data_IF_394857379962
#
_entry.id   IF_394857379962
#
_cell.length_a   1.000
_cell.length_b   1.000
_cell.length_c   1.000
_cell.angle_alpha   90.00
_cell.angle_beta   90.00
_cell.angle_gamma   90.00
#
_symmetry.space_group_name_H-M   'P 1'
#
loop_
_entity.id
_entity.type
_entity.pdbx_description
1 polymer ?
#
# COMPACT_ATOMS: atom_id res chain seq x y z
N UNK A 1 -17.37 -32.01 -4.38
CA UNK A 1 -17.65 -31.32 -5.52
C UNK A 1 -17.96 -29.58 -4.89
N UNK A 2 -19.35 -29.82 -4.50
CA UNK A 2 -19.36 -28.29 -3.64
C UNK A 2 -18.53 -27.45 -3.08
N UNK A 3 -17.78 -27.97 -2.15
CA UNK A 3 -17.27 -27.39 -1.23
C UNK A 3 -15.73 -27.03 -1.88
N UNK A 4 -15.20 -27.32 -2.53
CA UNK A 4 -13.80 -26.88 -3.56
C UNK A 4 -14.51 -25.42 -3.97
N UNK A 5 -15.97 -25.87 -4.92
CA UNK A 5 -16.39 -24.81 -5.98
C UNK A 5 -16.08 -23.67 -4.71
N UNK A 6 -17.00 -23.80 -3.69
CA UNK A 6 -17.31 -22.74 -2.24
C UNK A 6 -15.98 -22.02 -2.35
N UNK A 7 -14.60 -22.70 -1.81
CA UNK A 7 -13.72 -22.23 -1.42
C UNK A 7 -13.15 -21.32 -2.72
N UNK A 8 -13.01 -22.37 -3.70
CA UNK A 8 -12.65 -21.09 -5.13
C UNK A 8 -13.13 -19.93 -5.17
N UNK A 9 -14.15 -20.03 -4.80
CA UNK A 9 -15.36 -18.52 -5.14
C UNK A 9 -15.13 -17.21 -3.91
N UNK A 10 -14.53 -18.36 -2.62
CA UNK A 10 -14.42 -17.48 -1.10
C UNK A 10 -13.28 -16.84 -1.26
N UNK A 11 -12.30 -17.49 -1.46
CA UNK A 11 -11.01 -17.56 -1.24
C UNK A 11 -10.32 -15.84 -1.22
N UNK A 12 -11.21 -14.91 -2.23
CA UNK A 12 -10.99 -13.30 -2.10
C UNK A 12 -11.17 -12.85 -0.97
N UNK A 13 -12.24 -13.65 0.02
CA UNK A 13 -12.55 -12.61 1.11
C UNK A 13 -11.75 -13.17 2.45
N UNK A 14 -11.53 -12.43 3.29
CA UNK A 14 -11.52 -12.41 4.74
C UNK A 14 -12.60 -13.50 5.36
N UNK A 15 -12.18 -14.69 6.08
CA UNK A 15 -13.11 -15.57 7.09
C UNK A 15 -13.82 -14.04 7.76
N UNK A 16 -13.91 -13.19 8.19
CA UNK A 16 -14.37 -12.73 9.04
C UNK A 16 -15.53 -12.16 8.00
N UNK A 17 -15.29 -11.33 7.03
CA UNK A 17 -16.25 -10.83 6.14
C UNK A 17 -17.14 -12.02 5.52
N UNK A 18 -16.51 -13.04 5.12
CA UNK A 18 -18.03 -14.37 4.87
C UNK A 18 -18.50 -14.98 5.85
N UNK A 19 -18.04 -14.53 7.25
CA UNK A 19 -18.82 -14.83 7.97
C UNK A 19 -20.28 -13.68 8.61
N UNK A 20 -19.05 -12.58 8.53
CA UNK A 20 -20.41 -11.55 8.49
C UNK A 20 -21.50 -11.45 7.48
N UNK A 21 -21.15 -11.89 5.94
CA UNK A 21 -21.81 -11.60 4.99
C UNK A 21 -23.42 -12.93 5.20
N UNK A 22 -22.56 -14.00 5.53
CA UNK A 22 -23.57 -15.16 5.82
C UNK A 22 -24.55 -14.42 6.85
N UNK A 23 -24.31 -13.85 7.80
CA UNK A 23 -25.26 -13.81 8.81
C UNK A 23 -26.03 -12.57 8.51
N UNK A 24 -25.98 -11.67 7.44
CA UNK A 24 -26.68 -10.51 6.49
C UNK A 24 -27.28 -11.29 5.38
N UNK A 25 -26.82 -12.32 5.03
CA UNK A 25 -27.61 -13.05 4.14
C UNK A 25 -28.98 -14.56 4.92
N UNK A 26 -28.48 -14.80 6.07
CA UNK A 26 -29.37 -15.24 6.51
C UNK A 26 -30.70 -14.19 7.17
N UNK A 27 -30.22 -13.36 7.67
CA UNK A 27 -31.19 -12.34 8.49
C UNK A 27 -32.41 -11.43 7.11
N UNK A 28 -31.80 -11.35 5.82
CA UNK A 28 -32.20 -10.87 4.92
C UNK A 28 -33.07 -11.83 3.80
N UNK A 29 -32.60 -13.02 3.42
CA UNK A 29 -33.22 -13.68 2.40
C UNK A 29 -34.48 -14.92 3.09
N UNK A 30 -35.26 -15.11 2.45
CA UNK A 30 -36.79 -15.87 2.93
C UNK A 30 -36.33 -17.05 3.41
N UNK A 31 -34.93 -18.15 2.67
CA UNK A 31 -34.63 -19.16 2.61
C UNK A 31 -33.61 -19.48 3.00
N UNK A 32 -32.51 -20.59 3.16
CA UNK A 32 -31.32 -20.93 3.66
C UNK A 32 -30.24 -19.99 1.91
N UNK A 33 -29.28 -19.34 2.42
CA UNK A 33 -28.65 -18.18 1.42
C UNK A 33 -28.07 -19.16 0.84
N UNK A 34 -27.82 -19.17 -0.71
CA UNK A 34 -27.10 -19.60 -1.69
C UNK A 34 -25.88 -18.96 -2.03
N UNK A 35 -24.96 -19.53 -2.31
CA UNK A 35 -23.51 -18.87 -2.53
C UNK A 35 -23.40 -17.63 -3.24
N UNK A 36 -23.89 -17.43 -4.81
CA UNK A 36 -24.37 -16.11 -4.82
C UNK A 36 -25.29 -15.38 -3.84
N UNK A 37 -25.77 -15.37 -2.88
CA UNK A 37 -26.13 -14.47 -2.00
C UNK A 37 -25.05 -13.91 -1.31
N UNK A 38 -24.85 -14.84 -0.65
CA UNK A 38 -23.52 -14.59 0.18
C UNK A 38 -22.47 -13.75 -0.06
N UNK A 39 -22.16 -14.33 -1.64
CA UNK A 39 -21.32 -13.61 -2.58
C UNK A 39 -21.41 -12.01 -2.66
N UNK A 40 -22.57 -12.03 -2.78
CA UNK A 40 -23.26 -10.48 -2.88
C UNK A 40 -23.02 -10.00 -1.75
N UNK A 41 -23.40 -10.58 -0.43
CA UNK A 41 -23.08 -9.80 0.63
C UNK A 41 -21.88 -9.43 1.02
N UNK A 42 -20.70 -9.65 0.91
CA UNK A 42 -19.36 -10.01 0.46
C UNK A 42 -19.36 -8.90 -0.24
N UNK A 43 -19.90 -8.24 -0.53
CA UNK A 43 -19.74 -6.98 -1.46
C UNK A 43 -19.19 -5.86 -0.46
N UNK A 44 -18.88 -4.52 -1.08
CA UNK A 44 -18.56 -3.21 -0.44
C UNK A 44 -20.02 -2.64 -0.56
N UNK A 45 -20.90 -2.38 0.14
CA UNK A 45 -22.10 -1.48 0.46
C UNK A 45 -21.88 -0.33 1.14
N UNK A 46 -21.74 0.82 0.89
CA UNK A 46 -21.19 1.97 1.54
C UNK A 46 -22.19 2.55 2.34
N UNK A 47 -23.31 2.42 1.99
CA UNK A 47 -24.66 3.32 2.76
C UNK A 47 -24.68 2.31 4.12
N UNK A 48 -24.72 0.74 3.81
CA UNK A 48 -24.68 -0.59 5.05
C UNK A 48 -23.92 -0.32 6.13
N UNK A 49 -22.39 0.19 5.89
CA UNK A 49 -22.09 0.51 6.82
C UNK A 49 -21.65 1.63 7.53
N UNK A 50 -22.06 2.82 7.11
CA UNK A 50 -22.37 3.96 7.38
C UNK A 50 -21.61 5.11 6.23
N UNK A 51 -20.74 4.48 5.48
CA UNK A 51 -20.13 5.02 4.74
C UNK A 51 -20.62 5.77 3.20
N UNK A 52 -20.07 7.27 3.21
CA UNK A 52 -20.32 8.05 1.98
C UNK A 52 -19.89 7.23 1.11
N UNK A 53 -20.43 7.20 -0.74
CA UNK A 53 -19.39 6.77 -2.01
C UNK A 53 -17.85 7.41 -1.84
N UNK A 54 -17.42 7.33 -2.55
CA UNK A 54 -16.06 7.50 -2.93
C UNK A 54 -15.81 8.90 -3.24
N UNK A 55 -16.74 9.85 -4.31
CA UNK A 55 -16.86 10.97 -4.58
C UNK A 55 -17.44 12.33 -3.63
N UNK A 56 -18.59 11.61 -2.79
CA UNK A 56 -19.12 12.53 -1.84
C UNK A 56 -18.23 12.26 -0.38
N UNK A 57 -17.69 11.27 -0.13
CA UNK A 57 -16.48 11.42 1.10
C UNK A 57 -15.43 12.00 0.70
N UNK A 58 -14.82 12.27 -0.77
CA UNK A 58 -13.59 13.18 -1.07
C UNK A 58 -14.17 14.70 -1.07
N UNK A 59 -15.72 14.61 -1.40
CA UNK A 59 -16.01 16.44 -1.47
C UNK A 59 -16.06 16.95 0.20
N UNK A 60 -16.32 16.25 1.37
CA UNK A 60 -16.17 16.19 2.64
C UNK A 60 -14.73 16.67 2.97
N UNK A 61 -14.00 15.60 2.48
CA UNK A 61 -12.40 15.87 2.80
C UNK A 61 -11.60 17.42 2.42
N UNK A 62 -12.32 17.89 1.19
CA UNK A 62 -11.89 19.05 0.29
C UNK A 62 -12.22 20.31 1.03
N UNK A 63 -13.38 20.18 1.89
CA UNK A 63 -14.49 20.86 1.99
C UNK A 63 -14.50 21.15 3.87
N UNK A 64 -13.15 19.84 4.54
CA UNK A 64 -13.13 20.35 5.67
C UNK A 64 -12.91 21.48 6.17
N UNK A 65 -13.07 22.40 7.40
CA UNK A 65 -13.01 23.32 8.03
C UNK A 65 -11.32 23.24 8.51
N UNK A 66 -11.28 22.03 9.06
CA UNK A 66 -10.06 21.90 10.10
C UNK A 66 -9.34 20.10 9.71
N UNK A 67 -8.62 19.76 9.55
CA UNK A 67 -7.74 18.65 9.75
C UNK A 67 -7.32 18.07 10.74
N UNK A 68 -7.76 17.95 11.96
CA UNK A 68 -8.00 16.92 12.98
C UNK A 68 -8.90 15.80 13.10
N UNK A 69 -8.66 15.15 13.84
CA UNK A 69 -9.30 13.73 13.96
C UNK A 69 -10.53 14.27 14.72
N UNK A 70 -10.60 15.53 15.60
CA UNK A 70 -12.00 16.20 16.34
C UNK A 70 -13.08 16.80 15.39
N UNK A 71 -12.40 16.47 14.11
CA UNK A 71 -13.61 17.49 13.49
C UNK A 71 -14.59 16.18 13.08
N UNK A 72 -16.14 17.16 12.60
CA UNK A 72 -17.07 16.26 12.47
C UNK A 72 -17.23 15.21 11.25
N UNK A 73 -16.26 14.31 11.29
CA UNK A 73 -16.32 13.55 9.94
C UNK A 73 -17.49 12.86 10.00
N UNK A 74 -18.40 12.64 8.82
CA UNK A 74 -19.21 11.33 8.43
C UNK A 74 -18.59 10.32 8.89
N UNK A 75 -17.36 9.44 8.87
CA UNK A 75 -16.96 8.61 9.36
C UNK A 75 -15.66 8.64 9.46
N UNK A 76 -14.72 7.91 10.63
CA UNK A 76 -13.21 7.88 10.35
C UNK A 76 -12.16 7.69 9.43
N UNK A 77 -12.82 7.02 8.29
CA UNK A 77 -12.49 6.47 7.23
C UNK A 77 -12.47 7.62 6.24
N UNK A 78 -13.00 8.67 6.20
CA UNK A 78 -12.55 9.68 5.69
C UNK A 78 -11.55 10.54 5.95
N UNK A 79 -11.50 10.84 7.16
CA UNK A 79 -10.22 11.27 7.70
C UNK A 79 -8.81 10.73 7.11
N UNK A 80 -9.12 9.71 7.91
CA UNK A 80 -7.88 8.54 7.14
C UNK A 80 -7.21 8.57 5.55
N UNK A 81 -8.57 8.28 4.68
CA UNK A 81 -8.15 8.60 3.42
C UNK A 81 -6.91 10.17 3.11
N UNK A 82 -7.78 10.79 3.85
CA UNK A 82 -7.53 12.56 3.62
C UNK A 82 -6.29 12.59 3.89
N UNK A 83 -6.33 12.35 4.86
CA UNK A 83 -4.63 12.28 5.93
C UNK A 83 -3.60 11.71 4.87
N UNK A 84 -4.28 10.44 4.67
CA UNK A 84 -3.55 9.19 3.48
C UNK A 84 -3.01 9.90 2.37
N UNK A 85 -4.06 10.92 1.66
CA UNK A 85 -3.29 11.52 0.46
C UNK A 85 -2.93 12.88 0.54
N UNK A 86 -3.20 13.11 1.80
CA UNK A 86 -2.43 14.05 1.45
C UNK A 86 -3.20 15.72 1.51
N UNK A 87 -3.23 16.77 2.87
CA UNK A 87 -4.05 17.56 2.79
C UNK A 87 -3.46 18.94 2.04
N UNK A 88 -2.14 19.08 1.60
CA UNK A 88 -2.24 19.71 0.59
C UNK A 88 -2.75 19.27 -0.78
N UNK A 89 -1.78 18.30 -1.11
CA UNK A 89 -2.61 17.07 -2.39
C UNK A 89 -4.22 18.24 -2.83
N UNK A 90 -5.35 17.51 -1.50
CA UNK A 90 -6.40 17.74 -1.79
C UNK A 90 -6.87 19.57 -1.81
N UNK A 91 -5.81 20.12 -1.24
CA UNK A 91 -6.21 21.83 -1.52
C UNK A 91 -5.83 22.34 -2.71
N UNK A 92 -4.68 21.66 -3.55
CA UNK A 92 -4.14 22.53 -4.89
C UNK A 92 -4.18 21.96 -5.89
N UNK A 93 -4.46 20.70 -5.64
CA UNK A 93 -4.64 19.64 -7.10
C UNK A 93 -5.73 20.15 -7.51
N UNK A 94 -6.27 19.67 -8.90
CA UNK A 94 -7.39 19.70 -9.65
C UNK A 94 -7.83 18.19 -9.28
N UNK A 95 -9.32 18.00 -9.21
CA UNK A 95 -10.06 17.16 -8.72
C UNK A 95 -9.57 15.90 -9.65
N UNK A 96 -9.29 15.72 -10.89
CA UNK A 96 -8.74 14.71 -11.76
C UNK A 96 -7.75 14.03 -11.22
N UNK A 97 -6.86 14.95 -10.83
CA UNK A 97 -5.25 14.05 -9.75
C UNK A 97 -5.42 14.00 -8.62
N UNK A 98 -6.16 14.43 -7.72
CA UNK A 98 -6.56 14.55 -6.30
C UNK A 98 -7.79 13.36 -6.20
N UNK A 99 -8.61 13.21 -6.82
CA UNK A 99 -9.71 11.93 -6.94
C UNK A 99 -9.33 10.89 -7.03
N UNK A 100 -8.41 10.48 -7.56
CA UNK A 100 -8.04 8.94 -7.92
C UNK A 100 -7.53 8.50 -6.88
N UNK A 101 -6.61 9.34 -6.09
CA UNK A 101 -5.57 9.11 -4.88
C UNK A 101 -6.42 8.94 -3.98
N UNK A 102 -7.32 9.52 -3.77
CA UNK A 102 -7.90 9.44 -2.30
C UNK A 102 -9.32 8.27 -2.39
N UNK A 103 -9.48 8.25 -3.56
CA UNK A 103 -10.64 6.95 -3.78
C UNK A 103 -9.42 6.12 -3.14
N UNK A 104 -8.19 5.72 -4.39
CA UNK A 104 -7.66 4.81 -3.79
C UNK A 104 -7.57 4.52 -2.25
N UNK A 105 -6.80 4.84 -1.55
CA UNK A 105 -6.70 5.22 -0.30
C UNK A 105 -8.37 5.15 0.62
N UNK A 106 -9.27 5.55 0.29
CA UNK A 106 -10.42 5.28 0.77
C UNK A 106 -11.11 4.04 0.91
N UNK A 107 -10.74 3.45 -0.61
CA UNK A 107 -11.44 2.56 -0.77
C UNK A 107 -10.70 1.35 -0.25
N UNK A 108 -9.15 1.29 0.18
CA UNK A 108 -8.39 0.17 0.76
C UNK A 108 -9.03 0.33 2.24
N UNK A 109 -8.94 1.85 2.99
CA UNK A 109 -9.52 1.49 4.33
C UNK A 109 -11.29 0.95 4.48
N UNK A 110 -12.06 0.98 3.08
CA UNK A 110 -13.38 0.69 3.40
C UNK A 110 -13.32 -0.87 3.12
N UNK A 111 -12.37 -1.84 2.48
CA UNK A 111 -12.45 -3.34 2.16
C UNK A 111 -11.70 -3.47 3.77
N UNK A 112 -10.58 -3.00 4.56
CA UNK A 112 -10.06 -3.47 6.52
C UNK A 112 -11.17 -3.44 6.73
N UNK A 113 -11.73 -2.37 6.65
CA UNK A 113 -13.07 -2.88 7.75
C UNK A 113 -14.11 -3.52 7.58
N UNK A 114 -14.56 -3.78 6.03
CA UNK A 114 -15.40 -5.22 5.52
C UNK A 114 -14.55 -6.33 5.82
N UNK A 115 -13.30 -6.38 6.30
CA UNK A 115 -12.72 -7.65 6.80
C UNK A 115 -12.47 -7.46 8.52
N UNK A 116 -12.89 -6.55 9.17
CA UNK A 116 -13.41 -6.81 10.56
C UNK A 116 -12.05 -5.88 10.85
N UNK A 117 -11.30 -5.30 10.05
CA UNK A 117 -9.90 -4.68 10.95
C UNK A 117 -10.72 -3.38 11.62
N UNK A 118 -10.00 -2.54 12.34
CA UNK A 118 -10.05 -1.85 13.55
C UNK A 118 -8.93 -0.27 12.60
N UNK A 119 -9.58 0.51 12.46
CA UNK A 119 -8.98 1.73 11.75
C UNK A 119 -8.23 2.32 12.95
N UNK A 120 -8.06 1.84 13.92
CA UNK A 120 -7.21 2.64 14.96
C UNK A 120 -5.72 2.03 14.76
N UNK A 121 -6.02 0.74 14.21
CA UNK A 121 -4.36 0.22 14.07
C UNK A 121 -3.09 0.79 13.08
N UNK A 122 -2.47 1.89 13.48
CA UNK A 122 -1.84 2.16 12.20
C UNK A 122 -1.11 1.11 11.16
N UNK A 123 -1.79 1.40 10.10
CA UNK A 123 -1.18 0.51 9.17
C UNK A 123 0.20 0.26 9.16
N UNK A 124 1.12 -1.23 9.24
CA UNK A 124 2.18 -1.26 8.91
C UNK A 124 2.58 -0.97 7.84
N UNK A 125 3.59 0.53 7.19
CA UNK A 125 3.93 1.29 6.22
C UNK A 125 4.39 -0.22 5.39
N UNK A 126 3.65 -0.26 4.42
CA UNK A 126 3.97 -1.27 3.41
C UNK A 126 5.20 -1.10 2.57
N UNK A 127 6.79 -1.48 3.40
CA UNK A 127 7.76 -0.70 3.18
C UNK A 127 7.37 -0.38 1.18
N UNK A 128 7.25 0.64 1.02
CA UNK A 128 7.44 0.70 -0.84
C UNK A 128 8.46 -0.24 -1.15
N UNK A 129 7.96 -0.65 -1.95
CA UNK A 129 8.90 -1.82 -2.45
C UNK A 129 9.32 -0.05 -3.84
N UNK A 130 10.26 -0.39 -3.65
CA UNK A 130 11.25 1.29 -4.62
C UNK A 130 11.12 0.52 -5.88
N UNK A 131 9.89 0.87 -6.76
CA UNK A 131 10.35 0.48 -8.35
C UNK A 131 11.48 1.42 -8.58
N UNK A 132 12.63 0.84 -8.66
CA UNK A 132 13.61 1.31 -9.28
C UNK A 132 13.09 1.74 -10.51
N UNK A 133 13.69 3.68 -10.37
CA UNK A 133 13.27 4.11 -11.78
C UNK A 133 13.87 3.91 -12.56
N UNK A 134 13.43 3.87 -14.10
CA UNK A 134 15.14 3.67 -14.83
C UNK A 134 16.20 4.51 -14.83
N UNK A 135 16.36 5.64 -14.06
CA UNK A 135 17.31 6.06 -14.08
C UNK A 135 18.40 5.40 -12.71
N UNK A 136 17.39 4.79 -11.96
CA UNK A 136 18.16 4.01 -11.04
C UNK A 136 18.81 3.26 -11.45
N UNK A 137 18.29 2.10 -12.51
CA UNK A 137 18.91 1.28 -13.40
C UNK A 137 20.06 1.89 -14.11
N UNK A 138 19.78 2.79 -15.02
CA UNK A 138 21.14 3.08 -15.41
C UNK A 138 22.48 3.53 -15.05
N UNK A 139 21.91 4.26 -13.84
CA UNK A 139 23.22 4.63 -12.49
C UNK A 139 23.91 3.31 -12.14
N UNK A 140 22.56 2.13 -11.88
CA UNK A 140 23.54 0.87 -11.41
C UNK A 140 24.46 0.23 -12.55
N UNK A 141 23.63 0.17 -13.62
CA UNK A 141 24.71 -0.26 -14.75
C UNK A 141 26.04 0.12 -15.13
N UNK A 142 25.80 1.87 -15.10
CA UNK A 142 26.89 2.38 -15.25
C UNK A 142 28.12 2.50 -14.11
N UNK A 143 27.93 2.13 -13.19
CA UNK A 143 28.81 1.97 -11.83
C UNK A 143 29.26 0.67 -11.82
N UNK A 144 28.49 -0.09 -12.45
CA UNK A 144 28.98 -1.58 -12.60
C UNK A 144 29.80 -1.93 -13.99
N UNK A 145 29.83 -0.82 -14.97
CA UNK A 145 30.89 -0.78 -15.85
C UNK A 145 32.15 -0.08 -15.16
N UNK A 146 31.53 0.74 -15.17
CA UNK A 146 32.96 1.86 -14.17
C UNK A 146 34.04 0.82 -12.71
N UNK A 147 33.21 0.25 -12.22
CA UNK A 147 33.91 -1.35 -11.28
C UNK A 147 35.23 -2.30 -12.28
N UNK A 148 33.88 -2.54 -13.58
CA UNK A 148 34.59 -3.40 -14.18
C UNK A 148 35.91 -3.00 -14.74
N UNK A 149 35.83 -1.66 -15.19
CA UNK A 149 36.81 -1.26 -15.52
C UNK A 149 38.03 -0.67 -15.07
N UNK A 150 37.82 -0.59 -14.19
CA UNK A 150 38.62 -0.25 -12.43
C UNK A 150 39.41 -1.67 -12.19
N UNK A 151 38.56 -2.87 -12.27
CA UNK A 151 39.05 -4.35 -12.16
C UNK A 151 39.89 -4.26 -13.20
N UNK A 152 39.95 -4.59 -14.61
CA UNK A 152 40.49 -4.40 -15.57
C UNK A 152 42.09 -3.55 -15.65
N UNK A 153 42.08 -2.49 -15.11
CA UNK A 153 43.10 -1.71 -15.07
C UNK A 153 43.84 -2.14 -13.65
N UNK A 154 43.35 -3.23 -12.90
CA UNK A 154 44.42 -3.92 -11.42
C UNK A 154 43.88 -2.78 -10.31
N UNK A 155 42.87 -2.37 -10.49
CA UNK A 155 42.60 -1.02 -9.23
C UNK A 155 41.29 -1.75 -8.80
N UNK A 156 41.33 -2.34 -7.09
CA UNK A 156 40.69 -2.83 -6.32
C UNK A 156 39.69 -1.59 -6.28
N UNK A 157 38.20 -1.27 -6.42
CA UNK A 157 37.86 -0.31 -5.58
C UNK A 157 37.48 -0.52 -4.28
N UNK A 158 37.60 -1.88 -3.68
CA UNK A 158 37.01 -1.23 -2.07
C UNK A 158 38.49 -1.80 -1.21
N UNK A 159 39.58 -1.46 -2.33
CA UNK A 159 40.77 -2.51 -1.52
C UNK A 159 41.88 -1.45 -0.85
N UNK A 160 41.70 0.42 -1.01
CA UNK A 160 42.05 1.44 -0.72
C UNK A 160 42.80 1.48 0.56
N UNK A 161 42.59 0.90 1.81
CA UNK A 161 44.05 0.06 2.53
C UNK A 161 44.38 -0.67 2.49
N UNK A 162 44.40 -1.55 2.10
CA UNK A 162 44.74 -2.98 1.40
C UNK A 162 46.13 -3.05 0.64
N UNK A 163 45.61 -1.95 -0.58
CA UNK A 163 45.80 -2.06 -1.56
C UNK A 163 47.60 -0.70 -0.58
N UNK A 164 47.59 -0.10 -0.29
CA UNK A 164 48.39 0.64 0.43
C UNK A 164 49.24 -0.55 1.19
N UNK A 165 48.68 -1.12 2.27
CA UNK A 165 49.38 -1.76 3.20
C UNK A 165 50.53 -2.45 2.12
N UNK A 166 50.03 -3.50 1.03
CA UNK A 166 51.00 -4.28 0.22
C UNK A 166 52.16 -3.10 -0.49
N UNK A 167 51.69 -2.15 -0.93
CA UNK A 167 53.03 -0.94 -1.71
C UNK A 167 53.92 -0.86 -0.50
N UNK A 168 53.37 -0.15 0.75
CA UNK A 168 54.55 -0.09 1.63
C UNK A 168 55.08 -1.38 2.34
N UNK A 169 54.55 -2.34 2.14
CA UNK A 169 55.60 -4.16 2.37
C UNK A 169 56.27 -4.18 1.42
N UNK A 170 56.37 -3.95 -0.19
CA UNK A 170 57.04 -3.90 -1.28
C UNK A 170 58.32 -2.81 -1.04
N UNK A 171 57.88 -1.72 -0.72
CA UNK A 171 58.70 -0.88 -0.17
C UNK A 171 60.21 -1.43 0.80
N UNK A 172 59.45 -1.90 2.02
CA UNK A 172 60.39 -2.05 2.71
C UNK A 172 61.91 -3.35 2.39
N UNK A 173 60.58 -3.61 1.00
CA UNK A 173 61.45 -5.19 0.77
C UNK A 173 63.01 -4.78 -0.06
N UNK A 174 62.90 -3.71 -0.60
CA UNK A 174 63.64 -2.98 -1.57
C UNK A 174 64.83 -2.37 -0.71
N UNK A 175 64.85 -2.31 0.59
CA UNK A 175 66.04 -1.79 1.07
C UNK A 175 67.17 -2.50 1.72
N UNK A 176 66.77 -3.71 1.84
CA UNK A 176 68.02 -4.66 2.43
C UNK A 176 68.03 -5.42 1.27
#
# INVERSE_FOLDING_TARGET
MAKSLWLDMLKEYSPERIVNAADLAIRHTEFFPDLKEILYYCRLRYEELGLKKPLAAYYEACNAAEFSPDYSWSHPAVYLAAKATGWMVLRSEEQRVAFPLFKNNYEQLCQRLLDGESLDEPVALALEHKRSSIQDVAEQQSNKQLQAAMQAQGINPKGGRAAFLALRSKLKKSSD
#
